data_IF_778826297338
#
_entry.id   IF_778826297338
#
_cell.length_a   1.000
_cell.length_b   1.000
_cell.length_c   1.000
_cell.angle_alpha   90.00
_cell.angle_beta   90.00
_cell.angle_gamma   90.00
#
_symmetry.space_group_name_H-M   'P 1'
#
loop_
_entity.id
_entity.type
_entity.pdbx_description
1 polymer ?
#
# COMPACT_ATOMS: atom_id res chain seq x y z
N UNK A 1 6.26 12.01 -19.20
CA UNK A 1 5.26 10.73 -18.22
C UNK A 1 4.35 10.35 -18.84
N UNK A 2 4.34 8.97 -18.63
CA UNK A 2 3.68 8.05 -19.16
C UNK A 2 2.85 7.33 -17.80
N UNK A 3 1.44 7.00 -18.41
CA UNK A 3 1.16 6.01 -17.11
C UNK A 3 1.33 4.35 -18.15
N UNK A 4 2.58 3.93 -17.56
CA UNK A 4 2.64 2.31 -18.02
C UNK A 4 1.81 1.32 -17.25
N UNK A 5 0.98 1.39 -16.01
CA UNK A 5 0.23 0.38 -15.13
C UNK A 5 -0.43 1.00 -14.54
N UNK A 6 -2.10 0.61 -14.36
CA UNK A 6 -2.93 0.84 -13.35
C UNK A 6 -3.66 -0.31 -12.82
N UNK A 7 -3.49 -0.06 -11.28
CA UNK A 7 -4.51 -1.13 -10.60
C UNK A 7 -5.73 -0.87 -10.16
N UNK A 8 -6.50 -1.77 -10.71
CA UNK A 8 -7.93 -1.66 -10.69
C UNK A 8 -8.51 -2.13 -9.99
N UNK A 9 -9.81 -2.15 -9.34
CA UNK A 9 -10.71 -3.05 -8.98
C UNK A 9 -10.19 -3.73 -7.42
N UNK A 10 -9.22 -3.18 -6.84
CA UNK A 10 -8.40 -3.93 -5.70
C UNK A 10 -9.03 -2.87 -4.48
N UNK A 11 -9.84 -1.59 -4.63
CA UNK A 11 -9.93 -0.72 -3.98
C UNK A 11 -11.31 -0.28 -3.91
N UNK A 12 -12.02 -0.40 -2.42
CA UNK A 12 -13.54 -0.03 -2.59
C UNK A 12 -14.10 1.39 -2.31
N UNK A 13 -13.31 2.30 -1.49
CA UNK A 13 -13.09 3.33 -1.66
C UNK A 13 -12.11 4.41 -1.79
N UNK A 14 -11.97 5.63 -1.47
CA UNK A 14 -11.06 6.09 -2.05
C UNK A 14 -9.58 6.01 -1.35
N UNK A 15 -8.59 6.22 -2.19
CA UNK A 15 -7.25 5.78 -1.53
C UNK A 15 -6.67 7.41 -1.26
N UNK A 16 -6.65 7.39 0.14
CA UNK A 16 -5.73 8.59 0.60
C UNK A 16 -4.16 8.73 0.90
N UNK A 17 -3.66 7.57 0.57
CA UNK A 17 -2.16 7.61 0.54
C UNK A 17 -1.96 6.10 0.26
N UNK A 18 -0.07 6.77 -0.29
CA UNK A 18 0.76 5.51 -1.11
C UNK A 18 2.24 5.67 -0.71
N UNK A 19 2.60 4.53 -0.16
CA UNK A 19 4.14 4.63 -0.38
C UNK A 19 4.80 3.48 -0.52
N UNK A 20 5.87 3.81 -1.24
CA UNK A 20 6.93 2.59 -1.75
C UNK A 20 8.15 2.59 -1.26
N UNK A 21 8.35 1.25 -0.61
CA UNK A 21 9.39 1.05 0.02
C UNK A 21 10.85 1.21 -0.81
N UNK A 22 12.09 1.75 -0.77
CA UNK A 22 13.44 1.92 -1.82
C UNK A 22 13.99 0.94 -1.41
N UNK A 23 13.77 -0.05 -0.44
CA UNK A 23 14.75 -1.45 -0.27
C UNK A 23 13.90 -2.46 -0.56
N UNK A 24 12.56 -2.68 -0.27
CA UNK A 24 11.75 -4.01 -0.76
C UNK A 24 11.11 -3.78 -2.46
N UNK A 25 10.76 -2.52 -3.05
CA UNK A 25 10.12 -2.32 -3.89
C UNK A 25 8.49 -2.61 -3.63
N UNK A 26 8.42 -2.95 -2.15
CA UNK A 26 6.72 -2.72 -1.89
C UNK A 26 5.97 -1.68 -1.52
N UNK A 27 4.53 -1.82 -2.41
CA UNK A 27 4.09 -0.64 -2.50
C UNK A 27 2.85 -0.92 -1.03
N UNK A 28 2.79 -0.06 -0.49
CA UNK A 28 1.79 0.04 0.53
C UNK A 28 0.65 1.07 0.24
N UNK A 29 -0.49 0.96 0.31
CA UNK A 29 -1.80 2.11 0.15
C UNK A 29 -2.65 2.04 1.99
N UNK A 30 -3.19 3.20 2.08
CA UNK A 30 -3.97 3.50 2.85
C UNK A 30 -5.23 3.63 2.09
N UNK A 31 -6.17 3.26 2.65
CA UNK A 31 -7.75 3.49 1.88
C UNK A 31 -8.82 3.57 2.96
N UNK A 32 -9.80 4.43 2.80
CA UNK A 32 -10.95 4.68 3.15
C UNK A 32 -11.45 3.28 3.71
N UNK A 33 -11.70 2.60 3.27
CA UNK A 33 -12.56 0.93 3.22
C UNK A 33 -11.47 0.05 4.68
N UNK A 34 -11.41 0.69 5.10
CA UNK A 34 -10.48 0.45 6.88
C UNK A 34 -9.01 -0.12 6.23
N UNK A 35 -8.70 -0.44 5.30
CA UNK A 35 -7.46 -2.12 4.90
C UNK A 35 -6.55 -0.91 4.60
N UNK A 36 -5.59 -1.95 4.83
CA UNK A 36 -4.30 -1.65 3.80
C UNK A 36 -3.61 -2.75 3.14
N UNK A 37 -3.20 -2.06 1.93
CA UNK A 37 -2.92 -3.56 1.16
C UNK A 37 -1.53 -2.78 0.60
N UNK A 38 -0.87 -4.04 0.46
CA UNK A 38 0.76 -4.32 -0.52
C UNK A 38 0.97 -5.31 -1.47
N UNK A 39 1.59 -4.29 -2.18
CA UNK A 39 1.67 -4.59 -4.00
C UNK A 39 3.13 -5.46 -4.08
N UNK A 40 3.39 -6.19 -4.75
CA UNK A 40 4.60 -6.08 -5.21
C UNK A 40 4.95 -6.66 -6.98
N UNK A 41 5.73 -5.68 -7.47
CA UNK A 41 6.16 -5.61 -8.99
C UNK A 41 6.55 -7.80 -9.23
N UNK A 42 5.97 -7.65 -9.84
CA UNK A 42 6.38 -9.48 -10.40
C UNK A 42 7.96 -9.80 -11.09
N UNK A 43 8.32 -10.32 -10.93
CA UNK A 43 9.73 -10.33 -11.33
C UNK A 43 10.18 -10.20 -12.23
N UNK A 44 9.29 -10.61 -12.97
CA UNK A 44 9.62 -10.75 -14.77
C UNK A 44 8.64 -10.15 -15.67
N UNK A 45 8.53 -8.75 -14.92
CA UNK A 45 7.49 -7.72 -15.89
C UNK A 45 8.11 -7.03 -16.84
N UNK A 46 7.62 -6.27 -17.73
CA UNK A 46 8.05 -5.50 -19.02
C UNK A 46 8.33 -4.07 -17.88
N UNK A 47 9.25 -3.50 -18.25
CA UNK A 47 9.30 -2.52 -17.86
C UNK A 47 9.12 -0.95 -18.32
N UNK A 48 8.11 -1.21 -19.46
CA UNK A 48 7.37 -0.56 -20.08
C UNK A 48 5.87 -0.81 -19.81
N UNK A 49 5.58 -2.16 -19.12
CA UNK A 49 4.14 -2.06 -19.03
C UNK A 49 3.89 -3.21 -17.82
N UNK A 50 4.79 -2.65 -16.53
CA UNK A 50 4.58 -3.46 -15.17
C UNK A 50 3.80 -4.13 -14.75
N UNK A 51 3.75 -5.22 -14.00
CA UNK A 51 2.75 -5.81 -13.28
C UNK A 51 2.91 -6.01 -11.94
N UNK A 52 1.63 -5.73 -11.23
CA UNK A 52 1.88 -5.93 -9.28
C UNK A 52 0.97 -6.93 -8.75
N UNK A 53 1.27 -7.48 -8.27
CA UNK A 53 0.37 -8.53 -7.94
C UNK A 53 0.19 -8.01 -6.26
N UNK A 54 -1.23 -8.27 -5.73
CA UNK A 54 -1.50 -7.93 -4.47
C UNK A 54 -0.62 -8.93 -3.47
N UNK A 55 0.02 -8.52 -2.65
CA UNK A 55 0.22 -9.85 -1.56
C UNK A 55 0.33 -10.20 -0.29
N UNK A 56 -0.81 -8.77 -0.13
CA UNK A 56 -1.51 -8.58 1.23
C UNK A 56 -2.28 -7.61 1.40
N UNK A 57 -3.70 -8.29 1.89
CA UNK A 57 -5.14 -7.38 2.30
C UNK A 57 -5.31 -7.41 3.58
N UNK A 58 -5.42 -6.49 4.40
CA UNK A 58 -5.23 -6.22 6.21
C UNK A 58 -6.54 -5.83 5.96
N UNK A 59 -7.31 -6.92 6.42
CA UNK A 59 -9.16 -6.63 6.66
C UNK A 59 -9.11 -5.38 7.79
N UNK A 60 -8.68 -6.19 8.84
CA UNK A 60 -8.79 -5.36 9.93
C UNK A 60 -7.35 -4.66 10.83
N UNK A 61 -6.84 -3.62 9.75
CA UNK A 61 -5.77 -2.68 10.37
C UNK A 61 -6.89 -1.69 10.91
N UNK A 62 -7.50 -1.00 10.56
CA UNK A 62 -7.87 0.02 11.57
C UNK A 62 -9.73 0.20 11.77
N UNK A 63 -10.39 0.61 12.41
CA UNK A 63 -11.76 0.36 12.83
C UNK A 63 -12.56 2.02 12.01
N UNK A 64 -11.63 2.55 11.54
CA UNK A 64 -12.61 3.60 10.16
C UNK A 64 -10.71 4.03 9.39
N UNK A 65 -11.58 4.87 8.19
CA UNK A 65 -10.71 5.48 7.16
C UNK A 65 -9.03 5.21 7.73
N UNK A 66 -8.29 4.33 6.41
CA UNK A 66 -6.44 5.11 7.07
C UNK A 66 -6.16 5.95 5.89
N UNK A 67 -5.58 6.82 6.77
CA UNK A 67 -5.32 8.16 6.22
C UNK A 67 -3.81 8.50 5.65
N UNK A 68 -3.06 7.45 6.37
CA UNK A 68 -1.68 7.45 6.25
C UNK A 68 -0.86 6.40 6.12
N UNK A 69 0.31 5.92 5.45
CA UNK A 69 1.24 4.69 5.26
C UNK A 69 2.51 4.83 5.46
N UNK A 70 3.32 4.57 5.93
CA UNK A 70 5.14 4.87 5.79
C UNK A 70 5.80 3.79 6.31
N UNK A 71 6.53 3.37 5.29
CA UNK A 71 7.92 2.65 4.97
C UNK A 71 8.72 2.57 6.32
N UNK A 72 9.23 1.82 7.11
CA UNK A 72 10.34 2.22 7.76
C UNK A 72 11.81 2.42 6.78
N UNK A 73 12.06 4.12 6.80
CA UNK A 73 13.52 3.98 5.88
C UNK A 73 14.80 3.29 6.16
N UNK A 74 15.17 2.70 7.50
CA UNK A 74 16.32 1.78 7.59
C UNK A 74 15.97 0.60 7.33
N UNK A 75 14.75 0.40 6.20
CA UNK A 75 14.41 -1.34 5.54
C UNK A 75 14.20 -2.47 5.89
N UNK A 76 13.86 -2.30 7.49
CA UNK A 76 13.54 -3.32 8.29
C UNK A 76 11.72 -3.85 7.73
N UNK A 77 11.18 -3.68 6.96
CA UNK A 77 10.36 -4.36 6.32
C UNK A 77 9.18 -3.78 6.90
N UNK A 78 9.28 -2.75 8.53
CA UNK A 78 8.09 -2.21 9.24
C UNK A 78 7.69 -0.95 8.35
N UNK A 79 6.21 -1.07 8.98
CA UNK A 79 4.94 -0.18 8.27
C UNK A 79 4.26 0.45 9.23
N UNK A 80 4.13 1.88 9.08
CA UNK A 80 3.54 2.74 10.42
C UNK A 80 2.01 3.12 9.56
N UNK A 81 0.56 2.75 9.93
CA UNK A 81 -0.17 3.65 9.64
C UNK A 81 -1.05 4.26 10.94
N UNK A 82 -1.36 5.17 10.40
CA UNK A 82 -2.91 6.21 10.98
C UNK A 82 -3.90 6.43 10.70
N UNK A 83 -4.54 5.93 11.56
CA UNK A 83 -6.79 6.27 11.06
C UNK A 83 -6.94 7.30 11.55
N UNK A 84 -8.45 8.05 10.93
CA UNK A 84 -9.97 8.63 11.74
C UNK A 84 -10.50 7.91 12.95
N UNK A 85 -9.94 6.61 13.35
CA UNK A 85 -10.47 5.56 14.42
C UNK A 85 -9.33 6.25 15.77
N UNK A 86 -8.20 6.69 15.84
CA UNK A 86 -7.27 7.81 16.59
C UNK A 86 -6.33 6.71 16.99
N UNK A 87 -6.25 5.64 16.23
CA UNK A 87 -4.68 5.19 16.24
C UNK A 87 -3.36 5.52 15.59
N UNK A 88 -2.11 4.82 16.03
CA UNK A 88 -1.66 4.45 14.73
C UNK A 88 -0.86 3.29 15.31
N UNK A 89 -0.80 2.21 14.26
CA UNK A 89 0.02 1.11 14.24
C UNK A 89 1.02 0.67 13.54
N UNK A 90 2.04 -0.02 14.13
CA UNK A 90 3.11 -0.74 13.44
C UNK A 90 2.78 -1.82 13.08
N UNK A 91 3.26 -2.42 11.98
CA UNK A 91 3.39 -3.53 11.09
C UNK A 91 4.65 -4.33 10.81
#
# INVERSE_FOLDING_TARGET
WKCVCTLSGFHTRCIYDVTWCHHTGLIATACGDDIIRIFKEADDSDPNSPTFDLICTKLDSHAQDVNCVRWNPLGNQELISCSDDGEIKIW
#
